data_IF_291715759481
#
_entry.id   IF_291715759481
#
_cell.length_a   1.000
_cell.length_b   1.000
_cell.length_c   1.000
_cell.angle_alpha   90.00
_cell.angle_beta   90.00
_cell.angle_gamma   90.00
#
_symmetry.space_group_name_H-M   'P 1'
#
loop_
_entity.id
_entity.type
_entity.pdbx_description
1 polymer ?
#
# COMPACT_ATOMS: atom_id res chain seq x y z
N UNK A 1 -29.89 25.87 -1.70
CA UNK A 1 -31.03 24.92 -2.10
C UNK A 1 -29.99 23.66 -2.44
N UNK A 2 -30.62 22.42 -1.69
CA UNK A 2 -29.92 21.08 -1.14
C UNK A 2 -30.54 20.39 -2.73
N UNK A 3 -29.86 20.40 -3.67
CA UNK A 3 -30.37 19.27 -5.06
C UNK A 3 -30.39 17.87 -3.99
N UNK A 4 -31.17 17.03 -4.35
CA UNK A 4 -31.72 15.67 -3.94
C UNK A 4 -30.89 14.72 -5.34
N UNK A 5 -29.76 14.49 -5.04
CA UNK A 5 -29.71 13.61 -6.08
C UNK A 5 -30.07 12.41 -5.84
N UNK A 6 -31.33 11.85 -6.95
CA UNK A 6 -32.23 10.88 -6.71
C UNK A 6 -31.67 10.29 -7.88
N UNK A 7 -31.54 8.38 -6.96
CA UNK A 7 -31.19 7.60 -7.59
C UNK A 7 -31.98 7.46 -9.26
N UNK A 8 -31.52 7.18 -10.26
CA UNK A 8 -32.13 6.86 -11.48
C UNK A 8 -33.41 5.53 -11.58
N UNK A 9 -34.60 6.53 -11.69
CA UNK A 9 -35.41 5.56 -11.68
C UNK A 9 -35.34 3.95 -12.34
N UNK A 10 -35.65 3.04 -11.75
CA UNK A 10 -35.86 1.47 -12.20
C UNK A 10 -35.05 0.97 -13.74
N UNK A 11 -34.03 1.46 -13.42
CA UNK A 11 -33.06 1.13 -14.97
C UNK A 11 -32.28 0.20 -14.71
N UNK A 12 -32.09 -0.90 -15.86
CA UNK A 12 -31.56 -2.00 -15.90
C UNK A 12 -29.95 -1.83 -16.37
N UNK A 13 -29.17 -2.45 -15.97
CA UNK A 13 -27.76 -2.46 -16.49
C UNK A 13 -27.14 -4.01 -16.18
N UNK A 14 -25.73 -4.12 -17.27
CA UNK A 14 -25.76 -5.45 -17.85
C UNK A 14 -24.48 -5.13 -16.09
N UNK A 15 -23.86 -4.24 -16.08
CA UNK A 15 -23.14 -3.99 -14.76
C UNK A 15 -22.83 -3.50 -14.00
N UNK A 16 -23.34 -3.44 -12.69
CA UNK A 16 -23.29 -2.39 -11.64
C UNK A 16 -21.54 -2.48 -10.77
N UNK A 17 -20.98 -1.52 -11.01
CA UNK A 17 -19.47 -1.11 -9.96
C UNK A 17 -20.09 -0.28 -9.02
N UNK A 18 -19.62 -1.23 -8.26
CA UNK A 18 -19.39 -0.86 -6.61
C UNK A 18 -18.48 0.02 -6.16
N UNK A 19 -18.21 1.22 -5.96
CA UNK A 19 -16.74 2.14 -5.87
C UNK A 19 -16.02 2.32 -7.43
N UNK A 20 -16.00 3.47 -7.49
CA UNK A 20 -14.96 4.49 -8.63
C UNK A 20 -13.88 4.79 -8.42
N UNK A 21 -13.35 4.04 -7.93
CA UNK A 21 -11.62 4.17 -7.46
C UNK A 21 -10.97 3.42 -8.56
N UNK A 22 -9.72 3.52 -8.52
CA UNK A 22 -8.58 2.75 -9.65
C UNK A 22 -8.89 2.00 -9.96
N UNK A 23 -9.51 0.67 -9.23
CA UNK A 23 -10.04 -0.84 -9.48
C UNK A 23 -11.42 -0.65 -9.94
N UNK A 24 -12.26 0.12 -9.63
CA UNK A 24 -13.67 0.19 -10.24
C UNK A 24 -13.38 1.19 -11.52
N UNK A 25 -12.48 2.26 -11.39
CA UNK A 25 -12.67 2.77 -12.99
C UNK A 25 -12.21 1.80 -14.11
N UNK A 26 -10.79 1.01 -13.43
CA UNK A 26 -10.60 0.29 -14.51
C UNK A 26 -11.89 -0.68 -14.99
N UNK A 27 -12.25 -1.15 -13.83
CA UNK A 27 -13.47 -2.20 -13.95
C UNK A 27 -14.45 -1.81 -15.24
N UNK A 28 -15.15 -0.89 -15.02
CA UNK A 28 -15.73 0.12 -15.66
C UNK A 28 -15.79 0.73 -17.08
N UNK A 29 -14.44 0.84 -17.61
CA UNK A 29 -13.97 0.88 -18.70
C UNK A 29 -13.79 -0.38 -19.10
N UNK A 30 -13.24 -1.58 -18.69
CA UNK A 30 -13.19 -2.47 -19.52
C UNK A 30 -14.32 -2.86 -20.00
N UNK A 31 -15.56 -3.10 -19.46
CA UNK A 31 -16.71 -3.52 -19.04
C UNK A 31 -17.42 -2.61 -20.44
N UNK A 32 -17.27 -1.79 -20.19
CA UNK A 32 -18.02 -0.49 -21.21
C UNK A 32 -17.31 -0.49 -22.69
N UNK A 33 -15.90 -0.96 -22.65
CA UNK A 33 -15.58 -0.91 -23.92
C UNK A 33 -15.57 -2.38 -24.44
N UNK A 34 -15.86 -3.13 -23.58
CA UNK A 34 -16.34 -4.90 -24.56
C UNK A 34 -18.23 -4.67 -24.29
N UNK A 35 -18.80 -3.32 -25.00
CA UNK A 35 -19.72 -3.40 -25.14
C UNK A 35 -21.10 -3.70 -24.19
N UNK A 36 -20.55 -3.45 -22.97
CA UNK A 36 -21.79 -3.57 -21.80
C UNK A 36 -22.30 -2.16 -21.29
N UNK A 37 -23.64 -2.32 -20.77
CA UNK A 37 -24.53 -0.99 -20.14
C UNK A 37 -23.65 -1.09 -18.81
N UNK A 38 -23.27 -0.29 -18.12
CA UNK A 38 -22.27 -0.06 -17.49
C UNK A 38 -22.62 1.18 -16.13
N UNK A 39 -23.35 1.31 -14.51
CA UNK A 39 -23.36 2.03 -13.55
C UNK A 39 -22.11 1.77 -12.99
N UNK A 40 -21.54 2.87 -12.77
CA UNK A 40 -20.52 3.07 -11.38
C UNK A 40 -21.14 4.37 -10.19
N UNK A 41 -21.62 3.78 -9.41
CA UNK A 41 -21.70 4.09 -7.84
C UNK A 41 -20.31 4.05 -7.19
N UNK A 42 -20.62 5.81 -6.66
CA UNK A 42 -19.52 6.04 -5.35
C UNK A 42 -20.20 6.87 -4.39
N UNK A 43 -19.97 6.49 -3.35
CA UNK A 43 -20.41 7.23 -2.30
C UNK A 43 -19.52 8.87 -1.95
N UNK A 44 -18.20 8.65 -2.66
CA UNK A 44 -17.37 10.08 -2.50
C UNK A 44 -18.45 10.80 -3.71
N UNK A 45 -17.97 12.35 -2.89
CA UNK A 45 -18.55 12.95 -4.29
C UNK A 45 -17.60 13.54 -5.16
N UNK A 46 -16.01 12.95 -4.73
CA UNK A 46 -14.96 13.31 -5.89
C UNK A 46 -14.71 11.98 -6.35
N UNK A 47 -14.39 11.63 -7.30
CA UNK A 47 -13.91 10.49 -7.75
C UNK A 47 -12.33 10.31 -8.00
N UNK A 48 -11.69 9.29 -7.95
CA UNK A 48 -10.22 9.20 -7.71
C UNK A 48 -9.68 10.33 -6.78
N UNK A 49 -10.31 10.41 -5.81
CA UNK A 49 -9.71 10.91 -4.28
C UNK A 49 -8.40 10.29 -3.91
N UNK A 50 -8.55 8.86 -3.34
CA UNK A 50 -7.52 8.27 -3.33
C UNK A 50 -5.98 8.48 -3.98
N UNK A 51 -6.64 8.27 -5.82
CA UNK A 51 -5.44 8.52 -6.94
C UNK A 51 -4.63 9.97 -6.67
N UNK A 52 -5.84 10.64 -6.45
CA UNK A 52 -5.31 12.01 -6.30
C UNK A 52 -4.14 13.14 -5.35
N UNK A 53 -4.30 12.23 -4.30
CA UNK A 53 -3.80 11.79 -2.76
C UNK A 53 -2.27 11.44 -3.37
N UNK A 54 -2.08 10.20 -3.78
CA UNK A 54 -1.14 9.45 -3.75
C UNK A 54 0.07 9.73 -4.36
N UNK A 55 1.36 9.52 -3.89
CA UNK A 55 2.89 9.54 -4.53
C UNK A 55 2.77 11.16 -4.49
N UNK A 56 2.37 12.35 -2.98
CA UNK A 56 2.15 13.32 -3.01
C UNK A 56 1.13 14.29 -4.18
N UNK A 57 0.44 13.62 -3.99
CA UNK A 57 -0.31 14.42 -5.24
C UNK A 57 -0.04 13.83 -6.87
N UNK A 58 1.29 13.40 -7.49
CA UNK A 58 1.49 12.92 -8.87
C UNK A 58 1.07 11.91 -9.07
N UNK A 59 0.59 10.73 -8.37
CA UNK A 59 0.10 9.45 -8.58
C UNK A 59 0.93 8.74 -9.12
N UNK A 60 1.93 7.86 -8.31
CA UNK A 60 2.81 6.83 -8.57
C UNK A 60 2.08 5.37 -9.65
N UNK A 61 1.98 5.52 -11.08
CA UNK A 61 0.89 4.56 -11.31
C UNK A 61 0.89 3.49 -11.37
N UNK A 62 2.28 3.35 -11.36
CA UNK A 62 3.15 1.77 -11.51
C UNK A 62 4.51 1.26 -10.96
N UNK A 63 4.95 0.57 -10.95
CA UNK A 63 6.72 0.62 -11.07
C UNK A 63 7.02 -0.38 -12.31
N UNK A 64 8.40 -0.34 -12.68
CA UNK A 64 9.31 -0.60 -14.04
C UNK A 64 9.04 -2.28 -13.40
N UNK A 65 9.35 -2.84 -12.49
CA UNK A 65 9.10 -4.33 -12.27
C UNK A 65 7.88 -4.64 -11.13
N UNK A 66 7.03 -5.78 -11.58
CA UNK A 66 6.08 -5.81 -10.26
C UNK A 66 5.96 -7.52 -10.44
N UNK A 67 6.12 -7.69 -9.09
CA UNK A 67 6.14 -9.74 -9.34
C UNK A 67 5.55 -9.80 -8.30
N UNK A 68 4.69 -11.02 -7.86
CA UNK A 68 4.24 -11.68 -7.00
C UNK A 68 4.75 -11.49 -6.08
N UNK A 69 5.92 -11.83 -5.74
CA UNK A 69 6.55 -11.57 -4.24
C UNK A 69 6.46 -9.98 -3.80
N UNK A 70 6.50 -9.10 -4.31
CA UNK A 70 6.23 -7.69 -4.23
C UNK A 70 4.61 -7.58 -3.23
N UNK A 71 3.80 -8.72 -3.19
CA UNK A 71 2.75 -8.65 -2.39
C UNK A 71 2.84 -9.34 -1.13
N UNK A 72 1.52 -9.12 -0.30
CA UNK A 72 1.19 -10.22 0.77
C UNK A 72 -0.12 -10.99 0.07
N UNK A 73 -0.50 -11.99 0.20
CA UNK A 73 -1.47 -13.08 -0.40
C UNK A 73 -0.50 -14.41 -0.99
N UNK A 74 -1.64 -14.99 -1.94
CA UNK A 74 -1.31 -16.10 -2.57
C UNK A 74 -0.53 -15.94 -4.18
N UNK A 75 0.99 -15.94 -3.58
CA UNK A 75 1.80 -15.56 -4.61
C UNK A 75 1.14 -16.04 -6.36
N UNK A 76 0.87 -17.13 -6.21
CA UNK A 76 0.38 -17.87 -7.21
C UNK A 76 -0.94 -17.49 -7.94
N UNK A 77 -2.08 -17.09 -6.74
CA UNK A 77 -3.12 -16.32 -7.60
C UNK A 77 -2.54 -14.94 -8.22
N UNK A 78 -1.59 -14.31 -7.45
CA UNK A 78 -1.19 -13.23 -7.53
C UNK A 78 -0.63 -12.63 -8.92
N UNK A 79 0.20 -13.53 -9.44
CA UNK A 79 0.86 -13.76 -10.25
C UNK A 79 0.03 -13.93 -11.54
N UNK A 80 -0.77 -14.63 -11.43
CA UNK A 80 -2.54 -15.06 -12.54
C UNK A 80 -2.87 -13.93 -12.99
N UNK A 81 -3.08 -13.33 -11.44
CA UNK A 81 -4.05 -11.73 -12.10
C UNK A 81 -2.98 -10.77 -12.88
N UNK A 82 -2.01 -10.67 -12.09
CA UNK A 82 -0.93 -9.54 -12.31
C UNK A 82 -0.52 -9.80 -14.35
N UNK A 83 -0.34 -11.15 -14.89
CA UNK A 83 -0.16 -11.66 -16.03
C UNK A 83 -1.42 -11.23 -17.51
N UNK A 84 -2.33 -10.97 -16.59
CA UNK A 84 -3.01 -10.10 -17.36
C UNK A 84 -3.30 -9.01 -17.93
N UNK A 85 -2.79 -8.04 -17.42
CA UNK A 85 -2.25 -6.99 -17.35
C UNK A 85 -1.22 -6.32 -16.61
N UNK A 86 0.04 -7.05 -17.22
CA UNK A 86 1.40 -6.19 -16.95
C UNK A 86 1.85 -5.00 -17.16
N UNK A 87 2.93 -4.65 -16.36
CA UNK A 87 3.50 -2.89 -16.35
C UNK A 87 3.54 -2.85 -17.97
N UNK A 88 3.64 -3.08 -18.75
CA UNK A 88 4.24 -3.02 -20.12
C UNK A 88 2.38 -2.48 -20.52
N UNK A 89 1.58 -3.22 -20.54
CA UNK A 89 0.08 -3.16 -20.67
C UNK A 89 0.02 -1.87 -19.91
N UNK A 90 -0.08 -1.90 -18.77
CA UNK A 90 -0.52 -0.85 -17.92
C UNK A 90 0.45 0.43 -18.76
N UNK A 91 1.21 0.63 -19.11
CA UNK A 91 2.29 1.72 -19.32
C UNK A 91 1.76 2.23 -21.06
N UNK A 92 1.50 1.49 -22.09
CA UNK A 92 0.53 1.38 -23.12
C UNK A 92 -0.79 2.26 -22.74
N UNK A 93 -1.77 1.22 -22.03
CA UNK A 93 -3.18 2.26 -21.64
C UNK A 93 -3.01 3.28 -21.61
N UNK A 94 -2.20 3.76 -20.17
CA UNK A 94 -1.95 5.31 -19.91
C UNK A 94 -1.72 6.18 -20.90
N UNK A 95 -0.42 5.91 -22.15
CA UNK A 95 0.18 6.49 -22.91
C UNK A 95 -0.78 6.54 -24.14
N UNK A 96 -1.74 5.67 -24.13
CA UNK A 96 -3.20 5.53 -25.48
C UNK A 96 -4.29 7.01 -24.74
N UNK A 97 -3.80 6.66 -23.18
CA UNK A 97 -4.99 7.66 -23.12
C UNK A 97 -4.01 9.25 -23.03
N UNK A 98 -3.10 9.35 -23.46
CA UNK A 98 -2.60 10.74 -23.27
C UNK A 98 -1.71 10.92 -21.86
N UNK A 99 -1.46 9.96 -21.00
CA UNK A 99 -0.76 10.70 -20.41
C UNK A 99 1.01 9.31 -20.28
N UNK A 100 1.72 9.92 -20.61
CA UNK A 100 3.24 9.37 -20.84
C UNK A 100 4.03 9.79 -19.45
N UNK A 101 4.40 8.19 -19.29
CA UNK A 101 5.05 8.00 -18.12
C UNK A 101 6.59 7.97 -18.05
N UNK A 102 7.20 8.73 -16.46
CA UNK A 102 8.29 8.56 -16.25
C UNK A 102 8.85 8.03 -15.77
N UNK A 103 10.49 7.52 -15.23
CA UNK A 103 10.61 6.50 -14.73
C UNK A 103 11.79 7.06 -13.53
N UNK A 104 11.29 7.23 -12.51
CA UNK A 104 12.32 7.68 -11.53
C UNK A 104 13.20 6.30 -10.62
N UNK A 105 14.17 6.68 -10.29
CA UNK A 105 15.74 6.07 -9.74
C UNK A 105 15.05 5.44 -8.93
N UNK A 106 14.00 5.11 -8.21
CA UNK A 106 13.71 3.67 -7.25
C UNK A 106 12.41 2.81 -8.15
N UNK A 107 12.43 3.26 -9.76
CA UNK A 107 11.72 2.51 -10.59
C UNK A 107 10.25 2.78 -10.06
N UNK A 108 9.90 3.80 -9.63
CA UNK A 108 8.64 4.48 -9.60
C UNK A 108 8.21 5.22 -11.35
N UNK A 109 6.90 4.70 -11.82
CA UNK A 109 6.22 5.51 -12.69
C UNK A 109 5.54 6.51 -12.63
N UNK A 110 5.67 7.78 -13.12
CA UNK A 110 4.59 9.19 -12.53
C UNK A 110 3.98 9.67 -14.02
N UNK A 111 3.47 10.81 -13.99
CA UNK A 111 3.44 11.20 -15.16
C UNK A 111 4.67 12.13 -15.39
N UNK A 112 4.56 12.54 -16.50
CA UNK A 112 5.14 13.33 -17.22
C UNK A 112 5.41 14.34 -16.41
N UNK A 113 3.67 15.59 -16.08
CA UNK A 113 3.21 16.55 -15.73
C UNK A 113 3.45 16.62 -14.10
N UNK A 114 3.53 15.10 -13.33
CA UNK A 114 3.91 15.02 -12.15
C UNK A 114 2.44 15.65 -11.15
N UNK A 115 1.24 15.72 -11.72
CA UNK A 115 -0.11 15.57 -11.46
C UNK A 115 -0.82 14.21 -11.33
N UNK A 116 -1.44 14.11 -10.62
CA UNK A 116 -2.32 12.97 -10.24
C UNK A 116 -3.78 13.51 -10.94
N UNK A 117 -3.77 13.97 -11.54
CA UNK A 117 -5.23 15.11 -11.90
C UNK A 117 -5.49 14.50 -13.13
N UNK A 118 -4.27 14.54 -13.90
CA UNK A 118 -3.76 14.18 -14.97
C UNK A 118 -4.25 12.84 -15.77
N UNK A 119 -3.93 11.76 -14.54
CA UNK A 119 -4.38 10.02 -14.44
C UNK A 119 -5.91 10.13 -14.77
N UNK A 120 -6.32 10.57 -13.30
CA UNK A 120 -8.25 10.81 -13.40
C UNK A 120 -8.74 11.32 -14.15
N UNK A 121 -8.11 12.25 -14.79
CA UNK A 121 -9.32 13.08 -15.97
C UNK A 121 -8.52 12.34 -17.33
N UNK A 122 -7.77 11.27 -17.21
CA UNK A 122 -7.68 10.56 -18.33
C UNK A 122 -8.33 9.16 -18.40
N UNK A 123 -8.44 8.59 -17.13
CA UNK A 123 -9.44 7.54 -16.81
C UNK A 123 -11.13 7.88 -17.27
N UNK A 124 -11.26 9.21 -16.25
CA UNK A 124 -12.89 9.65 -16.76
C UNK A 124 -13.07 9.97 -18.12
N UNK A 125 -12.12 10.67 -18.83
CA UNK A 125 -12.40 10.29 -20.55
C UNK A 125 -12.55 8.77 -20.94
N UNK A 126 -11.87 8.30 -20.70
CA UNK A 126 -11.94 6.31 -20.81
C UNK A 126 -13.60 6.00 -20.55
N UNK A 127 -13.87 6.21 -19.81
CA UNK A 127 -15.05 5.96 -19.00
C UNK A 127 -16.64 6.66 -19.68
N UNK A 128 -16.43 7.75 -20.72
CA UNK A 128 -17.52 8.63 -21.35
C UNK A 128 -18.52 7.35 -21.78
N UNK A 129 -18.40 6.20 -22.15
CA UNK A 129 -19.91 5.07 -22.18
C UNK A 129 -20.31 4.77 -21.03
N UNK A 130 -19.74 5.06 -19.63
CA UNK A 130 -19.92 4.79 -18.28
C UNK A 130 -21.16 5.64 -17.54
N UNK A 131 -22.28 5.30 -17.23
CA UNK A 131 -23.02 5.91 -16.25
C UNK A 131 -22.27 5.85 -14.75
N UNK A 132 -21.44 7.03 -14.28
CA UNK A 132 -21.28 7.69 -12.86
C UNK A 132 -21.87 8.39 -12.36
N UNK A 133 -22.37 7.78 -10.83
CA UNK A 133 -23.43 8.31 -9.86
C UNK A 133 -22.44 8.74 -8.87
N UNK A 134 -22.16 9.76 -8.42
CA UNK A 134 -21.37 10.03 -6.87
C UNK A 134 -22.34 10.42 -5.96
N UNK A 135 -21.92 10.38 -4.56
CA UNK A 135 -22.85 10.81 -3.22
C UNK A 135 -23.42 9.60 -3.22
N UNK A 136 -23.71 8.94 -3.36
CA UNK A 136 -24.73 7.60 -3.00
C UNK A 136 -23.65 6.49 -2.70
N UNK A 137 -23.94 6.44 -1.21
CA UNK A 137 -23.35 5.06 -0.91
C UNK A 137 -24.08 3.67 -1.06
N UNK A 138 -24.08 3.21 -1.04
CA UNK A 138 -24.80 0.94 -1.66
C UNK A 138 -24.47 0.62 -0.10
N UNK A 139 -25.65 0.82 0.35
CA UNK A 139 -26.12 -0.06 1.65
C UNK A 139 -26.38 -1.28 1.25
N UNK A 140 -27.24 -1.59 0.18
CA UNK A 140 -27.76 -3.12 0.31
C UNK A 140 -27.03 -3.39 -1.25
N UNK A 141 -27.56 -4.87 -1.40
CA UNK A 141 -27.47 -5.57 -2.57
C UNK A 141 -28.15 -6.92 -2.06
N UNK A 142 -29.31 -6.77 -2.64
CA UNK A 142 -30.54 -7.44 -2.70
C UNK A 142 -30.46 -8.37 -3.84
N UNK A 143 -31.08 -9.89 -3.77
CA UNK A 143 -31.03 -11.02 -4.81
C UNK A 143 -31.23 -10.66 -5.96
N UNK A 144 -30.92 -11.17 -7.08
CA UNK A 144 -31.08 -10.54 -8.58
C UNK A 144 -30.16 -9.38 -8.69
N UNK A 145 -29.21 -8.69 -7.59
CA UNK A 145 -28.71 -7.68 -7.73
C UNK A 145 -29.76 -6.32 -7.77
N UNK A 146 -30.48 -5.97 -7.07
CA UNK A 146 -30.90 -4.87 -6.95
C UNK A 146 -30.64 -4.04 -6.10
N UNK A 147 -29.81 -3.00 -6.24
CA UNK A 147 -29.34 -2.17 -5.52
C UNK A 147 -29.47 -1.37 -4.82
N UNK A 148 -29.72 -0.67 -3.36
CA UNK A 148 -30.14 -0.02 -2.93
C UNK A 148 -31.87 0.70 -3.40
N UNK A 149 -32.48 -0.85 -3.41
CA UNK A 149 -33.80 -1.11 -3.59
C UNK A 149 -34.14 -0.55 -5.11
N UNK A 150 -33.23 0.05 -6.08
CA UNK A 150 -33.90 0.76 -7.14
C UNK A 150 -32.57 0.33 -8.76
N UNK A 151 -31.55 0.24 -8.44
CA UNK A 151 -31.00 0.17 -9.54
C UNK A 151 -30.87 -1.68 -9.52
N UNK A 152 -31.32 -1.92 -11.18
CA UNK A 152 -31.05 -3.08 -10.94
C UNK A 152 -29.81 -3.56 -12.28
N UNK A 153 -28.96 -4.73 -11.73
CA UNK A 153 -27.83 -5.63 -12.99
C UNK A 153 -27.64 -6.47 -12.67
N UNK A 154 -27.39 -7.30 -13.72
CA UNK A 154 -27.02 -8.61 -13.93
C UNK A 154 -25.80 -9.07 -13.52
N UNK A 155 -24.88 -8.29 -14.07
CA UNK A 155 -23.82 -8.74 -12.96
C UNK A 155 -23.07 -7.50 -11.76
N UNK A 156 -22.32 -7.71 -10.43
CA UNK A 156 -21.97 -6.59 -9.51
C UNK A 156 -20.37 -6.75 -9.65
N UNK A 157 -20.10 -6.02 -9.68
CA UNK A 157 -18.16 -5.47 -9.34
C UNK A 157 -18.16 -4.73 -8.24
N UNK A 158 -17.86 -5.24 -7.03
CA UNK A 158 -17.50 -5.06 -5.69
C UNK A 158 -15.93 -4.35 -5.87
N UNK A 159 -15.79 -3.07 -5.90
CA UNK A 159 -14.56 -1.97 -5.98
C UNK A 159 -14.32 -1.26 -5.15
N UNK A 160 -15.07 -1.48 -3.93
CA UNK A 160 -15.00 -0.34 -2.89
C UNK A 160 -13.94 -0.28 -2.13
N UNK A 161 -12.78 -1.05 -2.23
CA UNK A 161 -11.47 -0.41 -1.69
C UNK A 161 -11.44 -1.07 -0.15
N UNK A 162 -10.34 -0.37 0.61
CA UNK A 162 -10.22 -1.10 2.10
C UNK A 162 -11.31 0.01 2.86
N UNK A 163 -9.82 0.26 4.07
CA UNK A 163 -10.13 0.84 5.17
C UNK A 163 -8.86 2.77 5.01
N UNK A 164 -8.20 2.41 4.02
CA UNK A 164 -7.26 3.22 4.42
C UNK A 164 -7.57 4.42 3.83
N UNK A 165 -7.35 5.87 4.45
CA UNK A 165 -7.56 7.06 4.19
C UNK A 165 -9.04 7.04 4.05
N UNK A 166 -10.07 6.95 4.74
CA UNK A 166 -11.64 6.95 5.19
C UNK A 166 -12.08 8.23 4.00
N UNK A 167 -11.53 9.19 4.61
CA UNK A 167 -11.90 10.53 4.24
C UNK A 167 -11.88 10.46 2.56
N UNK A 168 -11.40 9.71 1.56
CA UNK A 168 -11.33 9.08 0.12
C UNK A 168 -12.49 8.12 0.02
N UNK A 169 -13.15 7.58 0.47
CA UNK A 169 -14.41 7.05 0.58
C UNK A 169 -13.93 5.26 1.15
N UNK A 170 -12.97 4.77 1.01
CA UNK A 170 -12.24 3.74 2.03
C UNK A 170 -12.68 3.56 3.10
N UNK A 171 -13.23 3.41 3.70
CA UNK A 171 -13.88 3.14 4.78
C UNK A 171 -14.55 2.36 5.43
N UNK A 172 -14.46 1.14 4.61
CA UNK A 172 -14.79 -0.13 5.10
C UNK A 172 -15.99 -0.98 4.52
N UNK A 173 -16.82 -0.33 4.23
CA UNK A 173 -18.56 -0.20 3.80
C UNK A 173 -18.47 -1.55 3.04
N UNK A 174 -17.44 -1.61 1.92
CA UNK A 174 -17.45 -2.38 0.66
C UNK A 174 -17.32 -3.85 1.94
N UNK A 175 -16.71 -4.60 3.04
CA UNK A 175 -16.59 -4.79 3.60
C UNK A 175 -17.82 -5.86 4.46
N UNK A 176 -19.04 -4.80 4.71
CA UNK A 176 -20.08 -5.32 5.08
C UNK A 176 -20.98 -5.69 3.69
N UNK A 177 -20.58 -5.23 2.95
CA UNK A 177 -21.61 -5.76 1.55
C UNK A 177 -21.02 -7.29 1.20
N UNK A 178 -19.67 -7.45 1.28
CA UNK A 178 -19.03 -8.73 0.94
C UNK A 178 -19.58 -9.63 1.97
N UNK A 179 -19.83 -9.67 3.11
CA UNK A 179 -20.55 -10.40 4.33
C UNK A 179 -21.62 -10.28 3.82
N UNK A 180 -22.44 -9.57 3.24
CA UNK A 180 -23.93 -9.89 3.28
C UNK A 180 -24.20 -10.29 1.63
N UNK A 181 -23.06 -10.49 1.20
CA UNK A 181 -22.83 -11.65 -0.08
C UNK A 181 -22.48 -12.82 -0.02
N UNK A 182 -22.51 -13.28 1.44
CA UNK A 182 -21.71 -14.58 2.01
C UNK A 182 -20.26 -14.64 2.00
N UNK A 183 -19.34 -13.61 1.61
CA UNK A 183 -18.17 -13.80 1.71
C UNK A 183 -17.45 -13.79 2.84
N UNK A 184 -16.10 -14.55 3.53
CA UNK A 184 -15.05 -13.52 4.72
C UNK A 184 -14.65 -12.60 4.03
N UNK A 185 -14.30 -12.29 5.66
CA UNK A 185 -13.44 -10.72 5.31
C UNK A 185 -12.22 -11.04 6.48
N UNK A 186 -10.91 -11.67 6.24
CA UNK A 186 -9.46 -11.41 7.02
C UNK A 186 -9.75 -10.08 7.84
N UNK A 187 -9.40 -10.10 9.76
CA UNK A 187 -8.87 -8.83 9.78
C UNK A 187 -8.14 -8.09 9.16
N UNK A 188 -8.84 -6.82 9.37
CA UNK A 188 -8.02 -5.65 8.33
C UNK A 188 -7.43 -5.13 9.02
N UNK A 189 -6.16 -4.64 9.09
CA UNK A 189 -5.68 -3.38 9.86
C UNK A 189 -4.57 -2.25 8.84
N UNK A 190 -4.23 -1.44 9.27
CA UNK A 190 -3.39 -0.57 8.92
C UNK A 190 -1.78 -1.30 8.28
N UNK A 191 -1.65 -0.94 6.85
CA UNK A 191 -0.42 -1.32 6.61
C UNK A 191 -0.08 -0.21 5.14
N UNK A 192 1.16 -0.21 5.02
CA UNK A 192 1.93 0.97 4.69
C UNK A 192 1.89 2.14 5.59
N UNK A 193 1.91 1.97 6.71
CA UNK A 193 1.60 3.53 7.62
C UNK A 193 2.73 3.13 8.85
N UNK A 194 3.16 4.77 9.22
CA UNK A 194 3.96 5.00 9.95
C UNK A 194 3.87 4.65 11.13
N UNK A 195 5.12 4.83 11.98
CA UNK A 195 4.89 3.84 13.14
C UNK A 195 5.23 5.33 14.52
N UNK A 196 4.72 5.21 15.58
CA UNK A 196 4.74 6.07 16.67
C UNK A 196 5.69 5.07 17.92
N UNK A 197 6.74 5.44 18.00
CA UNK A 197 7.57 5.89 19.18
C UNK A 197 7.24 6.01 20.13
N UNK A 198 7.36 5.63 21.62
CA UNK A 198 7.15 6.17 23.20
C UNK A 198 7.47 8.02 22.99
N UNK A 199 6.68 8.61 24.13
CA UNK A 199 7.02 9.76 24.26
C UNK A 199 7.61 10.15 24.82
N UNK A 200 8.50 11.05 24.20
CA UNK A 200 9.63 11.88 24.99
C UNK A 200 11.11 11.09 24.69
N UNK A 201 10.77 9.85 24.09
CA UNK A 201 11.77 9.15 23.27
C UNK A 201 12.96 10.13 22.00
N UNK A 202 14.36 9.96 22.56
CA UNK A 202 15.39 11.06 20.95
C UNK A 202 14.98 10.64 19.74
N UNK A 203 14.32 10.03 19.52
CA UNK A 203 14.28 9.35 17.78
C UNK A 203 12.89 10.82 17.61
N UNK A 204 12.24 10.98 18.40
CA UNK A 204 11.57 12.22 17.74
C UNK A 204 11.87 13.66 17.81
N UNK A 205 13.38 13.78 18.18
CA UNK A 205 14.30 15.02 17.93
C UNK A 205 15.01 15.16 17.24
N UNK A 206 15.15 13.78 16.47
CA UNK A 206 15.87 13.75 14.76
C UNK A 206 15.07 14.11 13.79
N UNK A 207 14.10 14.70 13.96
CA UNK A 207 12.60 14.89 12.97
C UNK A 207 12.97 15.38 11.61
N UNK A 208 13.24 14.85 10.36
CA UNK A 208 13.58 15.34 9.41
C UNK A 208 15.00 14.90 8.57
N UNK A 209 15.59 13.97 9.47
CA UNK A 209 16.75 13.08 9.25
C UNK A 209 16.07 11.64 8.42
N UNK A 210 16.55 11.72 7.74
CA UNK A 210 17.09 10.59 6.40
C UNK A 210 17.97 9.05 6.55
N UNK A 211 18.00 8.64 6.67
CA UNK A 211 19.01 7.26 6.98
C UNK A 211 18.67 6.08 6.07
N UNK A 212 19.40 5.32 5.57
CA UNK A 212 19.60 3.68 4.99
C UNK A 212 19.44 3.19 6.26
N UNK A 213 18.58 1.93 6.23
CA UNK A 213 18.66 0.85 7.61
C UNK A 213 18.29 -0.25 7.05
N UNK A 214 18.57 -1.35 7.67
CA UNK A 214 17.58 -2.79 7.94
C UNK A 214 16.74 -2.83 9.02
N UNK A 215 15.57 -3.24 8.51
CA UNK A 215 14.78 -3.06 9.49
C UNK A 215 14.19 -4.46 9.89
N UNK A 216 14.39 -5.12 10.86
CA UNK A 216 13.68 -6.31 11.44
C UNK A 216 12.93 -7.13 12.32
N UNK A 217 11.40 -7.46 11.92
CA UNK A 217 10.37 -7.45 12.74
C UNK A 217 11.07 -8.83 13.37
N UNK A 218 10.97 -8.96 14.99
CA UNK A 218 11.27 -9.94 15.78
C UNK A 218 9.93 -10.99 16.53
N UNK A 219 10.23 -11.82 16.66
CA UNK A 219 8.94 -11.88 17.43
C UNK A 219 9.85 -12.26 19.20
N UNK A 220 8.96 -12.90 20.08
CA UNK A 220 9.51 -12.46 21.74
C UNK A 220 10.47 -13.57 21.59
N UNK A 221 11.29 -14.59 21.10
CA UNK A 221 11.97 -15.74 21.30
C UNK A 221 13.04 -14.69 20.75
N UNK A 222 13.15 -13.57 19.50
CA UNK A 222 14.09 -13.17 19.28
C UNK A 222 14.31 -13.66 17.61
N UNK A 223 13.65 -14.67 17.39
CA UNK A 223 13.33 -15.17 15.97
C UNK A 223 13.30 -14.06 14.70
N UNK A 224 14.00 -13.34 13.46
CA UNK A 224 13.65 -13.00 13.00
C UNK A 224 12.24 -13.56 12.06
N UNK A 225 11.58 -12.51 11.47
CA UNK A 225 10.61 -13.39 11.30
C UNK A 225 9.83 -12.54 9.48
N UNK A 226 10.96 -11.27 9.36
CA UNK A 226 10.59 -10.62 8.14
C UNK A 226 11.83 -9.62 8.60
N UNK A 227 12.31 -9.03 7.11
CA UNK A 227 13.03 -7.99 7.26
C UNK A 227 13.27 -7.13 6.19
N UNK A 228 13.73 -5.93 5.64
CA UNK A 228 13.61 -5.11 5.30
C UNK A 228 14.63 -3.89 4.89
N UNK A 229 15.03 -3.31 3.58
CA UNK A 229 16.46 -2.31 3.90
C UNK A 229 15.91 -1.47 2.52
N UNK A 230 16.37 -0.64 3.51
CA UNK A 230 15.88 1.17 2.71
C UNK A 230 15.74 2.36 3.33
N UNK A 231 15.33 3.25 2.97
CA UNK A 231 15.41 4.61 3.20
C UNK A 231 14.29 4.58 4.44
N UNK A 232 14.53 5.03 5.83
CA UNK A 232 14.05 5.31 6.88
C UNK A 232 13.92 6.86 7.28
N UNK A 233 12.98 7.25 7.54
CA UNK A 233 12.92 9.09 8.02
C UNK A 233 12.36 9.19 9.05
N UNK A 234 13.29 10.04 10.36
CA UNK A 234 12.78 10.13 11.49
C UNK A 234 11.61 11.35 11.22
N UNK A 235 10.84 11.17 12.14
CA UNK A 235 9.76 12.19 12.43
C UNK A 235 9.17 12.61 13.83
N UNK A 236 8.65 13.62 14.30
CA UNK A 236 8.30 14.28 15.55
C UNK A 236 7.57 13.20 16.27
N UNK A 237 6.90 12.74 15.65
CA UNK A 237 6.32 11.26 16.38
C UNK A 237 6.95 10.16 16.13
N UNK A 238 8.00 9.78 15.20
CA UNK A 238 8.85 8.39 15.53
C UNK A 238 9.28 8.33 13.94
N UNK A 239 8.63 7.37 13.36
CA UNK A 239 9.29 6.81 12.27
C UNK A 239 8.41 6.43 11.14
N UNK A 240 8.81 6.99 9.93
CA UNK A 240 8.26 6.64 8.22
C UNK A 240 9.36 6.56 7.53
N UNK A 241 9.01 6.71 6.15
CA UNK A 241 9.74 6.18 5.13
C UNK A 241 9.90 4.64 5.15
N UNK A 242 10.14 4.78 3.03
CA UNK A 242 9.55 3.63 2.45
C UNK A 242 9.89 2.14 3.25
N UNK A 243 10.96 2.14 3.86
CA UNK A 243 11.25 1.05 4.40
C UNK A 243 10.66 0.90 5.73
N UNK A 244 9.54 1.82 6.40
CA UNK A 244 9.18 1.77 7.68
C UNK A 244 7.75 1.49 7.26
N UNK A 245 7.58 2.13 6.57
CA UNK A 245 5.98 1.75 5.78
C UNK A 245 5.84 0.22 5.17
N UNK A 246 7.07 -0.68 4.46
CA UNK A 246 7.23 -1.76 4.15
C UNK A 246 6.87 -2.68 5.29
N UNK A 247 7.56 -1.92 6.42
CA UNK A 247 7.82 -3.32 7.49
C UNK A 247 6.49 -3.44 8.18
N UNK A 248 5.70 -2.10 8.37
CA UNK A 248 4.72 -2.22 9.61
C UNK A 248 3.98 -3.39 8.73
N UNK A 249 3.50 -3.40 7.93
CA UNK A 249 2.01 -4.65 8.08
C UNK A 249 3.07 -6.08 9.11
N UNK A 250 3.90 -5.70 8.80
CA UNK A 250 4.63 -7.52 9.72
C UNK A 250 4.82 -7.30 11.34
N UNK A 251 5.02 -5.83 11.49
CA UNK A 251 5.19 -5.68 13.24
C UNK A 251 4.01 -5.77 13.67
N UNK A 252 2.84 -5.17 12.76
CA UNK A 252 1.05 -4.68 13.15
C UNK A 252 0.79 -6.36 12.91
N UNK A 253 1.05 -7.21 12.40
CA UNK A 253 0.67 -8.57 12.35
C UNK A 253 0.66 -9.70 12.95
N UNK A 254 2.26 -9.56 13.81
CA UNK A 254 2.91 -10.57 14.50
C UNK A 254 3.16 -10.25 16.13
N UNK A 255 1.75 -9.03 16.48
CA UNK A 255 2.18 -8.82 17.92
C UNK A 255 2.09 -10.05 18.92
N UNK A 256 2.80 -9.88 20.28
CA UNK A 256 3.77 -9.22 20.40
C UNK A 256 5.20 -9.60 19.37
N UNK A 257 5.36 -8.65 18.38
CA UNK A 257 6.62 -8.65 18.27
C UNK A 257 7.74 -7.17 18.42
N UNK A 258 9.03 -7.18 18.42
CA UNK A 258 9.67 -6.19 18.26
C UNK A 258 10.20 -5.41 17.15
N UNK A 259 10.58 -4.08 16.89
CA UNK A 259 11.38 -4.30 15.86
C UNK A 259 12.56 -3.46 16.09
N UNK A 260 13.80 -3.84 15.36
CA UNK A 260 14.98 -3.68 15.57
C UNK A 260 15.84 -2.97 14.21
N UNK A 261 15.98 -2.01 14.20
CA UNK A 261 17.23 -1.43 12.86
C UNK A 261 18.63 -1.82 13.12
N UNK A 262 19.31 -2.46 11.95
CA UNK A 262 20.65 -1.97 11.66
C UNK A 262 20.82 -0.48 10.82
N UNK A 263 21.97 0.11 11.27
CA UNK A 263 22.08 1.39 10.94
C UNK A 263 23.37 1.60 9.85
N UNK A 264 23.55 0.21 9.80
CA UNK A 264 24.72 0.03 9.10
C UNK A 264 24.28 -1.17 7.87
N UNK A 265 23.55 -0.90 7.03
CA UNK A 265 23.07 -2.22 6.19
C UNK A 265 23.83 -2.70 5.70
N UNK A 266 23.92 -4.29 5.46
CA UNK A 266 25.52 -5.07 4.99
C UNK A 266 26.18 -5.91 6.16
N UNK A 267 26.19 -4.84 7.09
CA UNK A 267 27.30 -4.99 8.32
C UNK A 267 26.90 -5.82 9.18
N UNK A 268 27.65 -6.94 9.79
CA UNK A 268 27.50 -7.61 10.89
C UNK A 268 27.71 -6.77 11.97
N UNK A 269 27.23 -7.37 13.56
CA UNK A 269 27.92 -7.25 14.63
C UNK A 269 29.46 -7.65 14.54
N UNK A 270 30.15 -8.76 13.80
CA UNK A 270 31.30 -9.05 14.15
C UNK A 270 32.26 -8.08 13.34
N UNK A 271 31.77 -7.56 11.81
CA UNK A 271 32.49 -6.99 11.43
C UNK A 271 32.44 -5.36 11.49
N UNK A 272 31.41 -4.71 12.20
CA UNK A 272 31.55 -3.50 12.71
C UNK A 272 32.77 -3.57 14.12
N UNK A 273 32.24 -4.13 14.84
CA UNK A 273 33.54 -5.27 16.07
C UNK A 273 34.91 -4.85 15.26
N UNK A 274 35.33 -5.94 14.65
CA UNK A 274 36.64 -5.49 13.93
C UNK A 274 37.34 -4.77 13.44
N UNK A 275 36.49 -3.71 13.10
CA UNK A 275 36.75 -2.58 12.30
C UNK A 275 36.87 -1.32 13.40
N UNK A 276 36.35 -1.60 14.36
CA UNK A 276 36.40 -0.67 15.62
C UNK A 276 37.66 -1.18 16.10
N UNK A 277 37.80 -1.99 16.58
CA UNK A 277 39.33 -2.72 17.11
C UNK A 277 40.82 -2.40 16.36
N UNK A 278 40.41 -2.50 15.00
CA UNK A 278 41.01 -1.97 13.89
C UNK A 278 42.07 -0.67 13.89
N UNK A 279 40.98 -0.05 13.85
CA UNK A 279 40.80 2.03 13.98
C UNK A 279 41.49 2.03 15.32
N UNK A 280 41.13 1.38 16.31
CA UNK A 280 41.65 1.84 17.70
C UNK A 280 42.97 1.84 17.49
N UNK A 281 43.59 0.37 17.16
CA UNK A 281 45.13 -0.08 17.14
C UNK A 281 45.46 0.91 16.27
N UNK A 282 44.94 1.51 15.38
CA UNK A 282 46.20 2.58 14.41
C UNK A 282 45.49 3.61 14.48
N UNK A 283 44.55 4.30 14.97
CA UNK A 283 44.66 5.81 15.70
C UNK A 283 43.58 5.58 17.09
N UNK A 284 44.39 5.51 18.67
CA UNK A 284 43.76 5.23 19.73
C UNK A 284 43.05 7.15 20.05
N UNK A 285 43.25 8.24 19.47
CA UNK A 285 42.34 9.21 19.55
C UNK A 285 41.01 9.17 18.61
N UNK A 286 41.13 8.29 17.06
CA UNK A 286 40.06 8.19 16.80
C UNK A 286 38.59 8.00 16.88
N UNK A 287 37.53 8.73 16.57
CA UNK A 287 36.37 9.11 16.78
C UNK A 287 35.87 7.53 16.25
N UNK A 288 34.47 7.12 16.45
CA UNK A 288 33.52 6.15 16.13
C UNK A 288 33.53 6.67 14.66
N UNK A 289 33.12 8.08 14.46
CA UNK A 289 32.68 8.45 13.18
C UNK A 289 33.57 8.84 12.21
N UNK A 290 35.00 8.40 12.47
CA UNK A 290 36.01 8.01 11.38
C UNK A 290 35.45 6.64 11.06
N UNK A 291 35.28 5.67 11.46
CA UNK A 291 34.59 4.09 11.00
C UNK A 291 33.16 4.44 10.41
N UNK A 292 32.33 4.35 10.97
CA UNK A 292 31.05 4.59 10.73
C UNK A 292 30.32 5.81 10.34
N UNK A 293 29.89 5.69 9.16
CA UNK A 293 29.59 6.70 8.39
C UNK A 293 27.86 6.57 8.78
N UNK A 294 27.38 8.04 9.67
CA UNK A 294 25.97 8.11 10.02
C UNK A 294 25.75 9.73 9.82
N UNK A 295 24.45 9.83 9.57
CA UNK A 295 24.20 11.19 9.94
C UNK A 295 24.85 12.14 11.51
N UNK A 296 25.64 13.09 11.84
CA UNK A 296 25.65 13.70 12.68
C UNK A 296 25.47 13.49 13.90
N UNK A 297 24.15 14.09 13.76
CA UNK A 297 22.89 14.27 15.37
C UNK A 297 22.96 12.74 15.53
N UNK A 298 22.52 11.43 14.42
CA UNK A 298 21.72 10.54 14.72
C UNK A 298 23.09 9.46 15.62
N UNK A 299 24.59 9.90 15.20
CA UNK A 299 25.56 9.23 15.23
C UNK A 299 25.61 9.78 16.89
N UNK A 300 25.63 11.03 17.37
CA UNK A 300 25.78 12.03 18.50
C UNK A 300 24.83 11.24 19.67
N UNK A 301 23.68 10.34 19.03
CA UNK A 301 22.81 9.68 19.73
C UNK A 301 22.68 8.27 20.21
N UNK A 302 23.33 7.79 19.35
CA UNK A 302 23.99 6.41 19.39
C UNK A 302 25.22 6.02 20.04
N UNK A 303 26.61 6.88 19.91
CA UNK A 303 27.88 6.58 20.47
C UNK A 303 28.23 7.76 21.51
N UNK A 304 28.97 7.50 22.48
CA UNK A 304 29.98 8.41 23.42
C UNK A 304 30.63 8.96 22.58
N UNK A 305 30.63 10.81 23.65
CA UNK A 305 31.66 11.61 23.20
C UNK A 305 33.34 10.96 23.30
N UNK A 306 33.69 9.60 22.86
CA UNK A 306 35.04 9.35 23.37
C UNK A 306 35.82 8.74 22.16
N UNK A 307 37.26 8.71 22.64
CA UNK A 307 37.87 8.13 21.41
C UNK A 307 38.21 6.53 21.53
N UNK A 308 38.25 6.28 20.46
CA UNK A 308 38.10 4.76 20.23
C UNK A 308 39.31 3.87 21.33
N UNK A 309 40.16 3.97 21.54
CA UNK A 309 41.18 3.54 22.56
C UNK A 309 40.81 3.91 23.87
N UNK A 310 40.06 4.52 24.40
CA UNK A 310 39.22 4.86 25.91
C UNK A 310 38.06 3.75 26.02
N UNK A 311 37.43 3.12 24.90
CA UNK A 311 36.31 2.47 25.26
C UNK A 311 36.63 1.08 25.62
N UNK A 312 36.02 0.60 26.61
CA UNK A 312 35.76 -0.77 27.30
C UNK A 312 35.20 -1.55 26.62
N UNK A 313 35.96 -3.25 26.07
CA UNK A 313 35.08 -3.81 25.50
C UNK A 313 33.55 -4.21 25.59
N UNK A 314 32.96 -3.67 26.88
CA UNK A 314 31.58 -4.05 27.26
C UNK A 314 31.12 -3.11 26.24
N UNK A 315 31.49 -1.56 27.04
CA UNK A 315 31.08 -0.12 26.11
C UNK A 315 31.26 -0.41 24.71
N UNK A 316 32.03 -1.16 24.06
CA UNK A 316 32.39 -0.92 22.41
C UNK A 316 31.29 -2.04 21.94
N UNK A 317 31.35 -3.21 22.92
CA UNK A 317 30.02 -4.33 22.02
C UNK A 317 28.43 -3.78 22.46
N UNK A 318 28.85 -3.32 23.10
CA UNK A 318 27.15 -2.07 23.17
C UNK A 318 26.81 -1.48 21.79
N UNK A 319 27.92 -0.69 22.24
CA UNK A 319 27.79 0.29 21.08
C UNK A 319 27.74 -0.78 19.46
N UNK A 320 28.58 -1.29 19.36
CA UNK A 320 28.26 -2.36 18.50
C UNK A 320 26.83 -2.70 17.63
N UNK A 321 26.09 -3.67 19.06
CA UNK A 321 24.82 -3.53 19.10
C UNK A 321 23.57 -2.20 19.08
N UNK A 322 24.14 -1.22 19.52
CA UNK A 322 23.13 -0.14 19.13
C UNK A 322 23.16 0.30 17.22
N UNK A 323 24.33 0.10 17.16
CA UNK A 323 24.78 0.29 15.79
C UNK A 323 23.77 -0.86 14.61
N UNK A 324 23.89 -2.22 14.90
CA UNK A 324 23.73 -3.13 14.05
C UNK A 324 22.49 -3.88 14.48
N UNK A 325 21.59 -3.46 15.68
CA UNK A 325 20.27 -4.26 16.15
C UNK A 325 19.96 -3.72 17.22
N UNK A 326 19.71 -2.44 17.10
CA UNK A 326 18.63 -1.15 17.79
C UNK A 326 17.66 -1.71 17.81
N UNK A 327 16.97 -1.87 18.98
CA UNK A 327 15.16 -1.80 19.24
C UNK A 327 14.48 -0.52 19.23
N UNK A 328 14.49 -0.66 18.68
CA UNK A 328 13.26 0.32 17.93
C UNK A 328 11.99 0.88 19.20
N UNK A 329 11.76 1.85 19.98
CA UNK A 329 10.44 1.85 20.90
C UNK A 329 9.27 2.53 20.39
N UNK A 330 9.18 1.32 19.36
CA UNK A 330 7.32 1.46 19.07
C UNK A 330 6.37 0.99 19.72
N UNK A 331 5.42 1.96 19.74
CA UNK A 331 4.13 1.89 20.73
C UNK A 331 3.12 1.34 20.18
N UNK A 332 2.71 1.84 18.64
CA UNK A 332 1.81 2.01 17.81
C UNK A 332 1.76 2.15 17.08
N UNK A 333 0.93 2.13 15.70
CA UNK A 333 1.03 2.52 14.31
C UNK A 333 0.13 3.90 14.14
N UNK A 334 -0.10 4.54 13.19
CA UNK A 334 -0.73 5.78 13.33
C UNK A 334 -2.13 5.53 12.60
N UNK A 335 -2.87 3.85 12.52
CA UNK A 335 -4.12 4.44 11.89
C UNK A 335 -4.37 4.43 10.70
N UNK A 336 -5.67 3.99 10.56
CA UNK A 336 -6.17 3.86 9.01
C UNK A 336 -5.75 5.34 7.65
N UNK A 337 -6.18 6.32 8.86
CA UNK A 337 -5.86 7.87 8.44
C UNK A 337 -4.83 8.26 7.91
N UNK A 338 -3.69 7.61 8.24
CA UNK A 338 -1.80 7.93 8.07
C UNK A 338 -1.47 6.29 7.11
N UNK A 339 -2.57 5.40 7.01
CA UNK A 339 -2.27 4.06 6.03
C UNK A 339 -2.24 4.31 4.71
N UNK A 340 -1.49 3.96 3.64
CA UNK A 340 -1.58 4.24 2.31
C UNK A 340 -2.59 2.87 1.58
N UNK A 341 -2.46 2.06 2.25
CA UNK A 341 -3.24 0.72 1.96
C UNK A 341 -3.79 -0.19 3.06
N UNK A 342 -4.92 -0.79 2.94
CA UNK A 342 -5.37 -2.00 4.31
C UNK A 342 -5.18 -3.61 3.72
N UNK A 343 -4.37 -4.17 4.65
CA UNK A 343 -4.17 -5.03 4.96
C UNK A 343 -4.93 -6.00 5.25
N UNK A 344 -5.46 -7.54 4.94
CA UNK A 344 -6.44 -8.21 5.14
C UNK A 344 -7.69 -7.74 4.55
N UNK A 345 -8.91 -8.34 3.86
CA UNK A 345 -9.96 -8.11 3.10
C UNK A 345 -10.68 -9.76 3.05
N UNK A 346 -11.31 -9.60 1.85
CA UNK A 346 -12.03 -10.70 1.19
C UNK A 346 -10.77 -11.75 0.18
N UNK A 347 -10.40 -13.02 0.92
CA UNK A 347 -9.67 -13.89 0.72
C UNK A 347 -9.85 -14.41 -0.89
N UNK A 348 -8.40 -14.79 -1.39
CA UNK A 348 -8.74 -14.74 -3.03
C UNK A 348 -8.70 -16.34 -2.64
N UNK A 349 -9.10 -16.61 -1.81
CA UNK A 349 -9.44 -18.36 -1.88
C UNK A 349 -11.07 -18.56 -2.34
N UNK A 350 -11.67 -17.42 -2.57
CA UNK A 350 -13.32 -17.51 -2.48
C UNK A 350 -13.66 -16.69 -4.12
N UNK A 351 -12.42 -16.81 -4.60
CA UNK A 351 -12.47 -16.06 -5.83
C UNK A 351 -11.67 -16.55 -7.21
N UNK A 352 -12.51 -16.41 -7.95
CA UNK A 352 -11.81 -17.29 -9.43
C UNK A 352 -10.70 -16.54 -9.88
N UNK A 353 -9.98 -16.20 -9.62
CA UNK A 353 -8.43 -15.30 -9.93
C UNK A 353 -8.26 -15.48 -11.53
N UNK A 354 -9.39 -16.61 -11.86
CA UNK A 354 -8.91 -16.29 -14.04
C UNK A 354 -10.16 -15.43 -14.20
N UNK A 355 -10.63 -15.08 -13.33
CA UNK A 355 -12.25 -14.21 -13.96
C UNK A 355 -12.54 -12.88 -12.92
N UNK A 356 -11.88 -12.92 -11.58
CA UNK A 356 -12.02 -11.92 -10.44
C UNK A 356 -13.63 -12.88 -10.08
N UNK A 357 -14.54 -13.28 -10.77
CA UNK A 357 -15.75 -13.55 -10.11
C UNK A 357 -15.70 -14.40 -8.67
N UNK A 358 -16.41 -14.02 -7.66
CA UNK A 358 -16.61 -14.54 -6.60
C UNK A 358 -16.93 -16.23 -6.36
N UNK A 359 -16.77 -17.20 -6.34
CA UNK A 359 -16.87 -18.58 -6.06
C UNK A 359 -17.89 -18.71 -5.05
N UNK A 360 -18.75 -18.07 -4.22
CA UNK A 360 -19.68 -17.89 -3.08
C UNK A 360 -21.20 -17.43 -3.86
N UNK A 361 -20.73 -16.25 -4.43
CA UNK A 361 -22.25 -15.54 -5.12
C UNK A 361 -21.82 -15.61 -6.72
N UNK A 362 -22.51 -16.29 -7.77
CA UNK A 362 -22.09 -16.32 -9.12
C UNK A 362 -22.57 -14.80 -9.60
N UNK A 363 -22.10 -14.14 -10.77
CA UNK A 363 -21.98 -12.88 -11.20
C UNK A 363 -21.63 -11.79 -10.44
N UNK A 364 -21.36 -12.28 -9.36
CA UNK A 364 -20.25 -11.16 -8.17
C UNK A 364 -18.55 -11.28 -8.48
N UNK A 365 -18.27 -10.08 -8.97
CA UNK A 365 -16.76 -9.80 -8.81
C UNK A 365 -16.10 -9.15 -8.01
N UNK A 366 -14.58 -9.37 -7.39
CA UNK A 366 -13.97 -8.85 -6.47
C UNK A 366 -13.15 -8.12 -7.35
N UNK A 367 -12.85 -6.83 -6.84
CA UNK A 367 -10.98 -6.53 -7.57
C UNK A 367 -10.41 -5.00 -6.64
N UNK A 368 -9.53 -4.65 -6.54
CA UNK A 368 -8.56 -4.02 -5.96
C UNK A 368 -8.66 -4.11 -4.34
N UNK A 369 -8.74 -3.46 -3.64
CA UNK A 369 -7.81 -3.13 -2.35
C UNK A 369 -9.12 -4.10 -1.52
N UNK A 370 -10.18 -4.66 -2.22
CA UNK A 370 -11.20 -5.17 -0.76
C UNK A 370 -11.30 -6.27 -0.77
N UNK A 371 -9.92 -7.13 -1.73
CA UNK A 371 -9.42 -8.48 -1.48
C UNK A 371 -7.90 -8.36 -0.52
N UNK A 372 -7.95 -9.33 0.42
CA UNK A 372 -6.35 -9.64 1.12
C UNK A 372 -5.61 -9.81 0.15
N UNK A 373 -5.24 -8.68 -0.78
CA UNK A 373 -3.85 -8.43 -1.22
C UNK A 373 -3.73 -7.04 -1.19
N UNK A 374 -2.16 -6.94 -0.71
CA UNK A 374 -1.34 -5.54 -0.32
C UNK A 374 -0.01 -5.63 -0.70
N UNK A 375 0.39 -4.70 -1.06
CA UNK A 375 2.28 -4.86 -2.31
C UNK A 375 2.55 -3.85 -1.36
N UNK A 376 4.04 -3.71 -1.71
CA UNK A 376 4.57 -2.70 -0.60
C UNK A 376 4.56 -1.43 -1.60
N UNK A 377 5.66 -0.32 -1.00
CA UNK A 377 4.89 0.86 -1.34
C UNK A 377 5.96 1.19 -2.53
N UNK A 378 5.53 1.82 -3.70
CA UNK A 378 5.93 2.37 -4.93
C UNK A 378 5.01 2.32 -6.14
N UNK A 379 4.16 1.61 -6.51
CA UNK A 379 2.81 1.76 -7.38
C UNK A 379 2.29 0.46 -7.49
N UNK A 380 3.10 -0.41 -6.35
CA UNK A 380 2.29 -2.25 -6.63
C UNK A 380 0.82 -1.99 -6.53
N UNK A 381 -0.36 -1.74 -5.65
CA UNK A 381 -1.21 -1.50 -5.33
C UNK A 381 -2.12 -0.93 -6.43
N UNK A 382 -1.42 -0.09 -7.04
CA UNK A 382 -2.23 0.54 -7.95
C UNK A 382 -2.28 0.07 -9.16
N UNK A 383 -0.99 -0.96 -9.39
CA UNK A 383 -1.01 -2.12 -10.67
C UNK A 383 -1.88 -3.41 -10.36
N UNK A 384 -1.74 -3.79 -9.24
CA UNK A 384 -2.81 -4.48 -8.42
C UNK A 384 -4.44 -4.35 -9.37
N UNK A 385 -4.31 -2.72 -8.49
CA UNK A 385 -5.96 -1.89 -9.10
C UNK A 385 -6.45 -2.32 -10.10
N UNK A 386 -5.45 -1.52 -11.45
CA UNK A 386 -5.43 -1.97 -12.38
C UNK A 386 -5.80 -3.49 -13.24
N UNK A 387 -4.82 -4.10 -12.89
CA UNK A 387 -4.84 -5.47 -13.33
C UNK A 387 -6.45 -6.47 -12.80
N UNK A 388 -6.40 -6.34 -11.45
CA UNK A 388 -7.72 -7.07 -11.12
C UNK A 388 -9.28 -6.25 -11.67
N UNK A 389 -8.87 -4.86 -11.99
CA UNK A 389 -9.92 -4.34 -12.15
C UNK A 389 -10.69 -4.42 -13.63
N UNK A 390 -9.07 -4.47 -14.27
CA UNK A 390 -9.44 -4.65 -16.35
C UNK A 390 -9.83 -6.56 -16.36
N UNK A 391 -9.58 -7.20 -15.47
CA UNK A 391 -9.87 -8.53 -15.81
C UNK A 391 -11.40 -8.49 -14.97
N UNK A 392 -12.06 -8.52 -13.92
CA UNK A 392 -13.32 -8.08 -13.30
C UNK A 392 -14.00 -7.43 -14.28
N UNK A 393 -14.06 -6.26 -14.78
CA UNK A 393 -14.65 -5.90 -16.18
C UNK A 393 -14.62 -6.38 -17.23
N UNK A 394 -13.81 -7.12 -17.95
CA UNK A 394 -13.63 -8.22 -19.23
C UNK A 394 -14.68 -9.14 -18.61
N UNK A 395 -14.16 -9.79 -17.56
CA UNK A 395 -15.07 -11.34 -17.61
C UNK A 395 -16.73 -10.72 -17.63
N UNK A 396 -16.79 -9.36 -16.29
CA UNK A 396 -18.01 -9.02 -15.95
C UNK A 396 -19.02 -8.89 -17.34
N UNK A 397 -18.39 -8.36 -18.25
CA UNK A 397 -19.10 -8.10 -19.22
C UNK A 397 -19.88 -9.13 -20.74
N UNK A 398 -19.77 -10.70 -20.19
CA UNK A 398 -20.02 -11.56 -20.48
C UNK A 398 -19.53 -11.79 -22.25
N UNK A 399 -18.59 -11.22 -22.45
CA UNK A 399 -18.02 -12.36 -23.94
C UNK A 399 -16.67 -12.18 -23.66
#
# INVERSE_FOLDING_TARGET
MSSSISLPRSEHYDVAVIGAGAAGLMAAIAASCAGARVVAIDGAKKIGAKILISGGGRCNVTNEVVRAEDFNGSRNAIAKVLRTFDVSSTVAFFEELGVKLKREETGKLFPISNRARDVVDALLRAAEGVEIVTGIRVESIESGFVINGSIHADRVILAAGGRSVPMTGSDGSGYTLARMLGHTVTPAFPALVPLVVEKGHWITELSGISVDAELAVKSPTGRVLQRHRGSMLFTHFGLSGPVVLDISRHWIANQPATLSANFLPGETFESVDAALIAAAKRNPHATIGSVVRLPDRLLARLTPETALGRLSKDDRRRLVRDLVDYTLPVVRDRGFEYAEVTAGGVPLSEIDVGTMESRICPNLYLCGEILDVDGRIGGFNFQWAWASGRLAGLSASGR
#
